data_IF_261551057358
#
_entry.id   IF_261551057358
#
_cell.length_a   1.000
_cell.length_b   1.000
_cell.length_c   1.000
_cell.angle_alpha   90.00
_cell.angle_beta   90.00
_cell.angle_gamma   90.00
#
_symmetry.space_group_name_H-M   'P 1'
#
loop_
_entity.id
_entity.type
_entity.pdbx_description
1 polymer ?
#
# COMPACT_ATOMS: atom_id res chain seq x y z
N UNK A 1 -10.47 1.79 12.81
CA UNK A 1 -9.03 1.86 13.43
C UNK A 1 -8.97 0.66 13.73
N UNK A 2 -7.33 0.29 13.37
CA UNK A 2 -6.91 -1.33 13.32
C UNK A 2 -5.72 -1.20 14.75
N UNK A 3 -6.75 -2.52 15.43
CA UNK A 3 -6.21 -2.81 17.14
C UNK A 3 -4.69 -3.45 16.93
N UNK A 4 -3.79 -3.05 15.41
CA UNK A 4 -2.17 -3.34 15.56
C UNK A 4 -1.82 -3.51 14.42
N UNK A 5 -0.67 -3.54 13.93
CA UNK A 5 0.07 -3.75 12.72
C UNK A 5 1.23 -4.17 12.65
N UNK A 6 1.57 -4.83 12.18
CA UNK A 6 3.53 -5.36 12.05
C UNK A 6 4.49 -5.27 10.64
N UNK A 7 5.31 -5.44 10.56
CA UNK A 7 6.23 -4.96 9.89
C UNK A 7 7.82 -5.79 9.50
N UNK A 8 8.23 -6.31 8.76
CA UNK A 8 7.48 -6.83 7.60
C UNK A 8 6.24 -7.95 7.52
N UNK A 9 5.29 -7.94 6.75
CA UNK A 9 4.49 -8.99 6.63
C UNK A 9 4.91 -10.52 5.83
N UNK A 10 5.09 -11.23 6.33
CA UNK A 10 5.40 -12.31 5.64
C UNK A 10 4.33 -12.93 4.53
N UNK A 11 3.17 -12.20 4.32
CA UNK A 11 2.28 -12.52 3.12
C UNK A 11 2.80 -11.85 2.00
N UNK A 12 3.51 -10.55 2.30
CA UNK A 12 3.76 -9.73 1.15
C UNK A 12 5.28 -10.03 0.82
N UNK A 13 5.05 -10.81 -0.43
CA UNK A 13 6.49 -11.56 -1.10
C UNK A 13 6.99 -10.89 -1.87
N UNK A 14 8.14 -10.48 -2.39
CA UNK A 14 8.20 -9.75 -3.32
C UNK A 14 7.41 -9.91 -4.87
N UNK A 15 7.38 -11.63 -5.06
CA UNK A 15 6.09 -11.62 -6.24
C UNK A 15 4.56 -11.07 -5.84
N UNK A 16 4.31 -11.41 -4.22
CA UNK A 16 3.10 -10.28 -4.40
C UNK A 16 3.34 -8.48 -4.20
N UNK A 17 4.10 -8.30 -4.02
CA UNK A 17 4.49 -7.17 -3.75
C UNK A 17 4.92 -6.26 -5.40
N UNK A 18 5.39 -7.40 -6.18
CA UNK A 18 5.22 -6.67 -7.58
C UNK A 18 3.71 -6.73 -8.01
N UNK A 19 3.55 -7.41 -7.67
CA UNK A 19 1.67 -7.88 -8.48
C UNK A 19 0.81 -6.79 -8.23
N UNK A 20 1.06 -6.34 -6.83
CA UNK A 20 0.30 -5.28 -6.05
C UNK A 20 0.69 -3.77 -7.20
N UNK A 21 1.84 -3.43 -7.30
CA UNK A 21 2.55 -2.55 -7.59
C UNK A 21 1.50 -2.23 -9.30
N UNK A 22 1.76 -3.71 -9.65
CA UNK A 22 2.17 -3.56 -11.38
C UNK A 22 0.43 -3.61 -11.59
N UNK A 23 -0.51 -4.00 -11.32
CA UNK A 23 -1.62 -4.32 -11.25
C UNK A 23 -2.87 -3.54 -10.87
N UNK A 24 -2.62 -3.02 -8.97
CA UNK A 24 -3.25 -2.10 -8.42
C UNK A 24 -2.32 -0.67 -7.94
N UNK A 25 -1.34 -0.13 -7.95
CA UNK A 25 -0.92 1.03 -7.73
C UNK A 25 -0.50 1.99 -8.86
N UNK A 26 0.46 1.23 -9.90
CA UNK A 26 0.97 2.28 -11.13
C UNK A 26 -0.10 2.52 -11.77
N UNK A 27 -1.13 1.70 -12.09
CA UNK A 27 -2.54 2.04 -13.23
C UNK A 27 -3.17 2.85 -12.57
N UNK A 28 -3.33 3.04 -11.10
CA UNK A 28 -3.90 4.43 -10.50
C UNK A 28 -3.54 5.41 -10.61
N UNK A 29 -2.00 5.43 -10.26
CA UNK A 29 -1.25 6.78 -10.46
C UNK A 29 -1.06 6.99 -11.78
N UNK A 30 -0.85 6.77 -12.38
CA UNK A 30 -0.87 7.06 -14.11
C UNK A 30 -2.40 7.37 -14.67
N UNK A 31 -3.67 6.82 -14.12
CA UNK A 31 -4.95 7.93 -14.49
C UNK A 31 -4.92 8.61 -13.74
N UNK A 32 -4.72 8.82 -12.32
CA UNK A 32 -4.43 10.35 -11.80
C UNK A 32 -4.08 11.63 -12.29
N UNK A 33 -2.52 11.16 -12.86
CA UNK A 33 -1.69 12.36 -13.64
C UNK A 33 -2.86 11.82 -15.16
N UNK A 34 -2.79 11.40 -16.06
CA UNK A 34 -3.89 11.54 -16.93
C UNK A 34 -4.63 12.85 -16.81
N UNK A 35 -5.76 12.53 -15.58
CA UNK A 35 -6.46 13.18 -15.28
C UNK A 35 -6.76 14.69 -15.44
N UNK A 36 -5.09 15.02 -15.29
CA UNK A 36 -4.37 16.53 -14.48
C UNK A 36 -4.27 16.64 -13.49
N UNK A 37 -4.76 15.30 -12.57
CA UNK A 37 -4.58 15.45 -10.93
C UNK A 37 -3.59 14.55 -10.26
N UNK A 38 -2.26 14.58 -10.31
CA UNK A 38 -1.13 13.57 -9.83
C UNK A 38 -1.54 13.75 -8.65
N UNK A 39 -1.03 12.51 -7.96
CA UNK A 39 -0.78 12.14 -6.88
C UNK A 39 0.17 12.64 -5.92
N UNK A 40 0.47 13.15 -4.78
CA UNK A 40 1.75 13.29 -4.41
C UNK A 40 1.52 13.33 -2.81
N UNK A 41 2.11 12.35 -2.07
CA UNK A 41 1.45 12.05 -0.67
C UNK A 41 2.00 10.55 -0.62
N UNK A 42 0.99 10.08 0.33
CA UNK A 42 1.63 8.46 1.25
C UNK A 42 -0.15 8.08 1.03
N UNK A 43 0.07 6.70 -0.35
CA UNK A 43 -1.09 6.14 -0.43
C UNK A 43 -0.93 5.35 0.24
N UNK A 44 -1.93 4.61 1.43
CA UNK A 44 -1.80 3.30 2.08
C UNK A 44 -3.07 2.74 1.16
N UNK A 45 -2.28 0.98 0.87
CA UNK A 45 -2.96 0.57 0.37
C UNK A 45 -3.56 -0.92 0.87
N UNK A 46 -4.70 -0.94 1.22
CA UNK A 46 -5.48 -1.93 1.83
C UNK A 46 -5.11 -3.05 0.93
N UNK A 47 -4.84 -4.27 1.20
CA UNK A 47 -4.55 -5.26 0.28
C UNK A 47 -5.41 -6.52 0.89
N UNK A 48 -6.20 -7.14 0.46
CA UNK A 48 -5.91 -8.80 0.97
C UNK A 48 -5.80 -9.86 -0.06
N UNK A 49 -4.89 -10.45 0.53
CA UNK A 49 -3.79 -11.38 -0.13
C UNK A 49 -4.74 -13.02 0.34
N UNK A 50 -5.11 -13.69 -0.94
CA UNK A 50 -5.73 -15.02 -1.62
C UNK A 50 -4.85 -15.63 -2.21
N UNK A 51 -4.61 -16.86 -2.03
CA UNK A 51 -3.34 -17.72 -2.71
C UNK A 51 -2.26 -17.08 -3.45
N UNK A 52 -1.47 -15.83 -2.65
CA UNK A 52 -0.79 -14.96 -4.02
C UNK A 52 -0.85 -13.93 -4.66
N UNK A 53 -2.45 -14.00 -4.45
CA UNK A 53 -3.03 -12.58 -5.67
C UNK A 53 -3.39 -12.10 -4.92
N UNK A 54 -2.98 -10.75 -4.58
CA UNK A 54 -3.79 -9.20 -4.01
C UNK A 54 -4.72 -8.46 -4.74
N UNK A 55 -5.43 -8.29 -3.53
CA UNK A 55 -6.84 -7.61 -4.10
C UNK A 55 -6.91 -6.36 -3.23
N UNK A 56 -7.37 -5.15 -3.96
CA UNK A 56 -7.20 -4.30 -3.58
C UNK A 56 -8.63 -3.86 -2.57
N UNK A 57 -8.72 -3.51 -0.94
CA UNK A 57 -9.96 -3.29 -0.48
C UNK A 57 -10.17 -2.03 -0.36
N UNK A 58 -9.19 -0.76 -0.02
CA UNK A 58 -9.21 0.65 -0.12
C UNK A 58 -7.91 1.03 -0.02
N UNK A 59 -8.31 2.26 -0.80
CA UNK A 59 -7.06 3.17 -0.54
C UNK A 59 -7.19 4.55 0.20
N UNK A 60 -6.45 4.70 1.20
CA UNK A 60 -6.30 5.63 2.47
C UNK A 60 -5.06 6.43 1.92
N UNK A 61 -5.53 7.97 1.69
CA UNK A 61 -4.30 9.17 1.12
C UNK A 61 -3.65 9.82 2.45
N UNK A 62 -3.80 8.99 3.52
CA UNK A 62 -2.95 9.39 4.31
C UNK A 62 -2.35 8.18 4.56
N UNK A 63 -0.73 8.54 6.05
CA UNK A 63 -0.42 7.34 6.94
C UNK A 63 -1.39 6.72 7.22
N UNK A 64 -1.42 5.93 7.14
CA UNK A 64 -2.34 4.36 7.99
C UNK A 64 -2.00 4.81 9.67
N UNK A 65 -2.83 4.96 10.31
CA UNK A 65 -2.50 4.87 12.10
C UNK A 65 -3.64 3.78 12.80
N UNK A 66 -2.79 2.71 13.22
CA UNK A 66 -1.88 2.76 13.58
C UNK A 66 -0.27 2.53 12.89
N UNK A 67 -0.48 2.07 11.92
CA UNK A 67 0.46 1.64 10.76
C UNK A 67 2.04 2.83 10.63
N UNK A 68 1.64 4.21 10.42
CA UNK A 68 2.64 4.74 10.46
C UNK A 68 3.45 4.32 12.47
N UNK A 69 3.27 4.14 12.69
CA UNK A 69 3.65 3.59 13.91
C UNK A 69 5.21 2.73 14.06
N UNK A 70 4.69 1.54 13.34
CA UNK A 70 5.48 0.57 12.63
C UNK A 70 6.44 0.99 11.49
N UNK A 71 6.02 1.71 10.63
CA UNK A 71 6.93 2.03 9.49
C UNK A 71 7.87 3.23 9.69
N UNK A 72 7.43 4.45 10.66
CA UNK A 72 8.91 4.79 11.25
C UNK A 72 9.64 4.25 11.75
N UNK A 73 9.32 3.40 12.56
CA UNK A 73 10.63 2.91 13.14
C UNK A 73 11.82 2.21 12.32
N UNK A 74 11.50 1.90 10.40
CA UNK A 74 12.09 1.86 10.14
C UNK A 74 12.18 3.27 8.61
N UNK A 75 11.83 4.03 9.16
CA UNK A 75 12.29 5.26 8.70
C UNK A 75 13.39 6.08 9.33
N UNK A 76 14.63 5.39 9.59
CA UNK A 76 15.76 6.75 10.37
C UNK A 76 16.85 4.98 10.83
N UNK A 77 17.32 4.51 9.98
CA UNK A 77 18.25 4.04 9.77
C UNK A 77 19.89 4.84 9.94
#
# INVERSE_FOLDING_TARGET
GGMGAYSPAPVMTDAVTRRALDEIVRPVLAEMARRGTPYSGVLFVGLMIEAGAPRLVEFNVRFGDPECQALMMRLGG
#
